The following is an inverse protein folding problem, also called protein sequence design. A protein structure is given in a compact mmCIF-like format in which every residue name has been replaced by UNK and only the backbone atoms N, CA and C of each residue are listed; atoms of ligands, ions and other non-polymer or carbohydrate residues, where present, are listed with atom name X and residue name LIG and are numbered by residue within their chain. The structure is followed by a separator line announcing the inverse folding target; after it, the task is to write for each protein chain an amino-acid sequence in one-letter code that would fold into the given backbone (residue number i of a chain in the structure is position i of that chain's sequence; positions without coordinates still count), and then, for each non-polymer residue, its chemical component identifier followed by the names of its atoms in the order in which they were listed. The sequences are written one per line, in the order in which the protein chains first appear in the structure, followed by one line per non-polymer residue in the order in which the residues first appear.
data_IF_272476263393
#
_entry.id   IF_272476263393
#
_cell.length_a   1.000
_cell.length_b   1.000
_cell.length_c   1.000
_cell.angle_alpha   90.00
_cell.angle_beta   90.00
_cell.angle_gamma   90.00
#
_symmetry.space_group_name_H-M   'P 1'
#
loop_
_entity.id
_entity.type
_entity.pdbx_description
1 polymer ?
#
# COMPACT_ATOMS: atom_id res chain seq x y z
N UNK A 1 -13.51 -8.15 -9.95
CA UNK A 1 -13.63 -9.53 -9.29
C UNK A 1 -13.59 -9.40 -7.87
N UNK A 2 -14.07 -9.72 -7.11
CA UNK A 2 -13.29 -10.17 -5.44
C UNK A 2 -12.48 -10.13 -5.67
N UNK A 3 -11.28 -9.35 -4.84
CA UNK A 3 -10.07 -9.18 -4.42
C UNK A 3 -9.92 -10.69 -3.93
N UNK A 4 -8.48 -11.30 -4.19
CA UNK A 4 -8.23 -12.57 -2.78
C UNK A 4 -8.09 -12.22 -1.68
N UNK A 5 -8.47 -13.30 -0.67
CA UNK A 5 -9.11 -12.74 0.56
C UNK A 5 -7.88 -12.56 1.57
N UNK A 6 -6.69 -12.64 1.39
CA UNK A 6 -5.67 -12.17 1.88
C UNK A 6 -4.50 -11.15 0.89
N UNK A 7 -5.47 -10.55 0.34
CA UNK A 7 -4.34 -9.02 -0.41
C UNK A 7 -4.49 -7.88 -0.23
N UNK A 8 -3.53 -7.57 0.25
CA UNK A 8 -3.69 -5.89 0.81
C UNK A 8 -2.42 -5.05 0.02
N UNK A 9 -2.39 -3.71 -0.26
CA UNK A 9 -1.99 -2.64 -0.40
C UNK A 9 -0.81 -2.12 0.10
N UNK A 10 0.59 -1.85 -0.02
CA UNK A 10 0.76 -0.63 0.58
C UNK A 10 1.17 0.59 -0.15
N UNK A 11 1.15 1.81 -0.01
CA UNK A 11 1.27 3.00 -0.87
C UNK A 11 1.78 3.97 0.22
N UNK A 12 3.08 4.74 -0.45
CA UNK A 12 3.35 6.38 -0.16
C UNK A 12 2.02 7.14 -0.50
N UNK A 13 2.37 7.93 0.29
CA UNK A 13 1.50 9.26 0.36
C UNK A 13 1.60 9.98 -0.78
N UNK A 14 2.78 10.41 -0.76
CA UNK A 14 3.82 11.39 -1.66
C UNK A 14 4.84 10.27 -3.13
N UNK A 15 4.01 9.57 -3.11
CA UNK A 15 4.37 8.81 -4.74
C UNK A 15 4.04 9.57 -5.79
N UNK A 16 4.86 10.57 -6.60
CA UNK A 16 4.71 11.41 -7.87
C UNK A 16 4.78 10.55 -8.83
N UNK A 17 5.60 9.25 -8.85
CA UNK A 17 5.03 8.27 -10.02
C UNK A 17 3.98 7.57 -10.37
N UNK A 18 3.20 7.46 -8.78
CA UNK A 18 1.75 6.94 -9.13
C UNK A 18 0.88 7.52 -8.14
N UNK A 19 0.00 8.61 -8.27
CA UNK A 19 -1.36 9.22 -7.31
C UNK A 19 -1.52 8.43 -6.33
N UNK A 20 -1.32 8.48 -5.25
CA UNK A 20 -2.63 7.47 -4.16
C UNK A 20 -4.27 7.52 -4.67
N UNK A 21 -4.82 8.28 -5.42
CA UNK A 21 -5.89 8.16 -5.96
C UNK A 21 -6.00 7.49 -6.89
N UNK A 22 -5.23 7.12 -7.92
CA UNK A 22 -4.81 5.88 -8.36
C UNK A 22 -4.87 4.83 -8.19
N UNK A 23 -4.39 4.18 -7.30
CA UNK A 23 -4.71 3.08 -6.06
C UNK A 23 -5.93 3.12 -5.62
N UNK A 24 -6.16 4.22 -5.21
CA UNK A 24 -7.75 3.88 -4.47
C UNK A 24 -8.73 3.52 -5.08
N UNK A 25 -8.66 4.54 -6.82
CA UNK A 25 -9.70 3.84 -7.42
C UNK A 25 -9.00 2.42 -8.37
N UNK A 26 -8.34 1.97 -8.12
CA UNK A 26 -7.97 0.34 -8.38
C UNK A 26 -8.30 -0.57 -7.75
N UNK A 27 -8.16 0.13 -6.54
CA UNK A 27 -8.62 -1.21 -5.33
C UNK A 27 -10.27 -1.22 -4.76
N UNK A 28 -10.59 0.05 -5.20
CA UNK A 28 -12.37 -0.11 -4.58
C UNK A 28 -12.79 -0.70 -5.45
N UNK A 29 -13.10 -0.95 -6.91
CA UNK A 29 -13.94 -2.55 -7.27
C UNK A 29 -13.94 -3.60 -6.55
N UNK A 30 -12.53 -4.33 -5.78
CA UNK A 30 -12.28 -5.16 -5.71
C UNK A 30 -12.50 -5.07 -3.86
N UNK A 31 -12.45 -4.45 -3.58
CA UNK A 31 -12.37 -3.62 -2.10
C UNK A 31 -11.20 -4.08 -1.50
N UNK A 32 -9.84 -4.02 -1.85
CA UNK A 32 -8.55 -4.17 -1.10
C UNK A 32 -8.18 -3.60 -0.86
N UNK A 33 -7.71 -3.70 1.28
CA UNK A 33 -7.08 -2.32 1.93
C UNK A 33 -5.68 -2.32 1.77
N UNK A 34 -6.08 -0.90 2.05
CA UNK A 34 -4.87 0.00 1.39
C UNK A 34 -4.05 0.14 2.50
N UNK A 35 -2.83 0.65 2.64
CA UNK A 35 -2.28 1.23 4.15
C UNK A 35 -1.18 2.20 3.25
N UNK A 36 -1.38 3.40 3.92
CA UNK A 36 -0.74 4.38 3.68
C UNK A 36 0.12 5.25 4.42
N UNK A 37 0.98 5.42 3.76
CA UNK A 37 2.65 5.62 4.37
C UNK A 37 2.77 7.27 4.30
N UNK A 38 2.55 8.60 5.41
CA UNK A 38 2.48 9.47 5.20
C UNK A 38 3.88 10.14 4.46
N UNK A 39 3.82 11.63 3.86
CA UNK A 39 5.10 11.68 3.38
C UNK A 39 5.91 10.77 2.41
N UNK A 40 5.38 9.83 2.32
CA UNK A 40 6.78 8.69 1.95
C UNK A 40 6.25 8.87 0.17
N UNK A 41 7.78 8.74 -0.22
CA UNK A 41 7.38 8.34 -1.59
C UNK A 41 7.95 7.29 -2.74
N UNK A 42 7.37 6.90 -3.68
CA UNK A 42 7.56 5.71 -4.77
C UNK A 42 8.31 4.34 -4.04
N UNK A 43 10.17 5.47 -3.49
CA UNK A 43 11.04 4.48 -3.14
C UNK A 43 10.85 4.13 -1.73
N UNK A 44 10.23 4.52 -0.71
CA UNK A 44 10.40 4.21 0.65
C UNK A 44 11.91 4.81 1.02
N UNK A 45 12.23 5.93 0.94
CA UNK A 45 13.41 6.39 1.29
C UNK A 45 13.06 6.78 2.64
N UNK A 46 14.39 6.26 4.06
CA UNK A 46 14.38 6.10 4.79
C UNK A 46 13.02 5.37 5.77
N UNK A 47 12.37 5.24 5.29
CA UNK A 47 11.20 4.16 5.59
C UNK A 47 10.80 2.50 5.62
N UNK A 48 11.96 2.19 4.74
CA UNK A 48 12.20 0.63 4.27
C UNK A 48 12.10 0.08 5.97
N UNK A 49 12.59 0.03 6.52
CA UNK A 49 12.44 -0.30 8.43
C UNK A 49 11.09 -0.76 8.23
N UNK A 50 10.10 0.74 8.47
CA UNK A 50 8.58 0.19 8.54
C UNK A 50 7.95 -0.35 7.62
N UNK A 51 8.32 -0.10 6.66
CA UNK A 51 7.94 -1.30 5.52
C UNK A 51 7.97 -2.94 5.29
N UNK A 52 9.06 -2.85 5.66
CA UNK A 52 9.56 -4.11 6.26
C UNK A 52 8.51 -5.08 7.29
N UNK A 53 8.44 -4.16 8.08
CA UNK A 53 7.37 -4.27 9.28
C UNK A 53 5.65 -4.24 9.01
N UNK A 54 5.30 -3.75 8.36
CA UNK A 54 4.15 -3.66 7.74
C UNK A 54 3.71 -5.11 6.82
N UNK A 55 4.72 -5.48 5.96
CA UNK A 55 4.66 -6.69 5.22
C UNK A 55 4.66 -7.87 5.85
N UNK A 56 5.92 -8.28 6.70
CA UNK A 56 6.03 -8.99 7.82
C UNK A 56 5.20 -9.86 8.34
N UNK A 57 4.19 -8.51 8.92
CA UNK A 57 3.15 -8.66 10.20
C UNK A 57 1.69 -9.02 9.10
N UNK A 58 1.63 -8.47 7.80
CA UNK A 58 0.16 -8.90 6.97
C UNK A 58 0.64 -10.02 6.42
N UNK A 59 1.79 -10.81 6.52
CA UNK A 59 2.09 -12.47 5.97
C UNK A 59 1.99 -13.49 7.41
N UNK A 60 1.75 -12.91 7.90
CA UNK A 60 1.42 -13.48 9.40
C UNK A 60 0.58 -13.87 10.30
N UNK A 61 -0.64 -13.11 9.76
CA UNK A 61 -2.34 -12.80 9.81
C UNK A 61 -2.85 -13.77 9.06
#
# INVERSE_FOLDING_TARGET
AAGAPDTRVTHGEADDGVPLAATLDWARPQVLPVVVLPGVGHFFHGQLALLKTLVVQAWRA
#
